data_IF_232358968626
#
_entry.id   IF_232358968626
#
_cell.length_a   1.000
_cell.length_b   1.000
_cell.length_c   1.000
_cell.angle_alpha   90.00
_cell.angle_beta   90.00
_cell.angle_gamma   90.00
#
_symmetry.space_group_name_H-M   'P 1'
#
loop_
_entity.id
_entity.type
_entity.pdbx_description
1 polymer ?
#
# COMPACT_ATOMS: atom_id res chain seq x y z
N UNK A 1 -6.32 6.84 -8.94
CA UNK A 1 -4.81 6.36 -8.60
C UNK A 1 -5.15 4.82 -8.57
N UNK A 2 -5.73 4.17 -7.66
CA UNK A 2 -6.05 3.35 -7.41
C UNK A 2 -5.37 1.85 -8.26
N UNK A 3 -6.43 1.99 -9.22
CA UNK A 3 -6.36 1.47 -10.61
C UNK A 3 -4.54 1.09 -10.91
N UNK A 4 -3.74 2.02 -10.94
CA UNK A 4 -2.16 1.59 -11.11
C UNK A 4 -1.57 0.65 -10.06
N UNK A 5 -1.71 0.22 -8.66
CA UNK A 5 -1.81 -0.93 -8.45
C UNK A 5 -1.43 -2.76 -8.95
N UNK A 6 -3.28 -2.60 -9.68
CA UNK A 6 -3.22 -3.83 -10.33
C UNK A 6 -2.41 -3.81 -11.78
N UNK A 7 -2.50 -2.81 -11.87
CA UNK A 7 -2.50 -2.57 -13.79
C UNK A 7 -1.10 -1.69 -14.30
N UNK A 8 -0.48 -1.27 -13.00
CA UNK A 8 0.91 -0.10 -13.83
C UNK A 8 0.00 0.93 -14.71
N UNK A 9 1.05 0.75 -15.81
CA UNK A 9 1.96 1.17 -17.12
C UNK A 9 0.27 1.09 -17.73
N UNK A 10 -0.62 0.29 -17.81
CA UNK A 10 -1.48 -0.72 -18.73
C UNK A 10 -2.84 0.12 -18.24
N UNK A 11 -2.92 0.90 -16.72
CA UNK A 11 -3.94 1.07 -16.35
C UNK A 11 -4.21 2.68 -17.22
N UNK A 12 -5.49 2.15 -17.86
CA UNK A 12 -6.23 3.43 -19.09
C UNK A 12 -6.87 4.61 -17.56
N UNK A 13 -7.08 5.68 -18.41
CA UNK A 13 -8.12 6.89 -18.16
C UNK A 13 -8.72 7.46 -19.34
N UNK A 14 -9.60 8.28 -19.46
CA UNK A 14 -10.69 8.39 -20.21
C UNK A 14 -10.33 9.95 -20.54
N UNK A 15 -9.75 10.60 -20.93
CA UNK A 15 -9.72 12.27 -21.14
C UNK A 15 -10.19 12.06 -22.51
N UNK A 16 -11.02 13.26 -22.46
CA UNK A 16 -11.64 13.31 -23.39
C UNK A 16 -12.82 12.20 -24.52
N UNK A 17 -12.96 11.32 -23.86
CA UNK A 17 -13.25 10.56 -24.89
C UNK A 17 -12.28 9.19 -25.40
N UNK A 18 -11.12 9.23 -25.16
CA UNK A 18 -9.88 8.61 -25.52
C UNK A 18 -8.93 8.40 -24.78
N UNK A 19 -8.95 6.87 -24.43
CA UNK A 19 -7.95 6.11 -23.30
C UNK A 19 -6.62 6.60 -23.62
N UNK A 20 -6.30 6.74 -22.06
CA UNK A 20 -5.08 7.46 -22.09
C UNK A 20 -3.93 6.09 -20.92
N UNK A 21 -2.72 5.73 -20.91
CA UNK A 21 -2.54 5.47 -19.84
C UNK A 21 -2.29 6.33 -18.72
N UNK A 22 -2.92 5.99 -17.75
CA UNK A 22 -3.25 7.03 -16.19
C UNK A 22 -1.79 7.26 -15.79
N UNK A 23 -0.43 6.49 -15.66
CA UNK A 23 0.40 7.03 -15.35
C UNK A 23 1.04 8.48 -16.05
N UNK A 24 1.42 7.70 -17.48
CA UNK A 24 1.50 9.05 -18.04
C UNK A 24 1.13 10.41 -18.29
N UNK A 25 -0.75 9.65 -18.20
CA UNK A 25 -1.46 11.08 -18.49
C UNK A 25 -1.35 12.22 -17.47
N UNK A 26 -0.92 11.61 -15.70
CA UNK A 26 -0.96 12.43 -14.52
C UNK A 26 0.18 12.80 -14.50
N UNK A 27 1.52 11.95 -14.79
CA UNK A 27 2.42 12.40 -14.47
C UNK A 27 2.65 13.80 -15.53
N UNK A 28 2.29 13.58 -16.84
CA UNK A 28 2.53 14.85 -17.59
C UNK A 28 1.77 16.02 -16.92
N UNK A 29 1.65 15.76 -15.63
CA UNK A 29 0.45 17.53 -15.73
C UNK A 29 -1.00 17.26 -15.75
N UNK A 30 -1.64 16.07 -16.25
CA UNK A 30 -3.39 15.56 -16.47
C UNK A 30 -4.21 15.93 -15.30
N UNK A 31 -5.10 16.55 -15.50
CA UNK A 31 -5.77 16.20 -14.84
C UNK A 31 -6.93 15.19 -14.12
N UNK A 32 -7.18 14.92 -13.11
CA UNK A 32 -8.25 13.80 -12.64
C UNK A 32 -8.21 14.50 -10.90
N UNK A 33 -9.76 14.25 -10.79
CA UNK A 33 -10.59 14.80 -9.55
C UNK A 33 -9.86 14.13 -8.43
N UNK A 34 -9.59 14.89 -7.13
CA UNK A 34 -8.48 14.29 -6.24
C UNK A 34 -6.88 14.12 -6.52
N UNK A 35 -6.50 14.40 -7.83
CA UNK A 35 -5.37 14.24 -7.90
C UNK A 35 -4.65 15.77 -8.24
N UNK A 36 -4.39 16.62 -6.80
CA UNK A 36 -4.14 17.71 -6.28
C UNK A 36 -2.64 17.98 -5.98
N UNK A 37 -1.93 18.60 -6.89
CA UNK A 37 -0.65 18.11 -6.67
C UNK A 37 -0.34 19.93 -6.66
N UNK A 38 0.42 20.32 -5.97
CA UNK A 38 1.54 21.57 -5.74
C UNK A 38 3.04 21.87 -5.44
N UNK A 39 3.45 22.66 -5.64
CA UNK A 39 5.21 23.03 -5.42
C UNK A 39 4.84 23.01 -3.66
N UNK A 40 5.52 22.04 -3.14
CA UNK A 40 6.00 22.40 -1.15
C UNK A 40 7.25 23.02 -0.98
N UNK A 41 7.94 23.36 0.37
CA UNK A 41 8.62 23.61 0.59
C UNK A 41 10.38 22.85 0.25
N UNK A 42 9.95 21.97 0.09
CA UNK A 42 10.94 20.61 -0.31
C UNK A 42 10.97 19.92 -1.30
N UNK A 43 9.89 19.92 -2.23
CA UNK A 43 9.69 19.13 -3.25
C UNK A 43 8.27 19.38 -3.99
N UNK A 44 7.51 18.60 -4.05
CA UNK A 44 6.14 18.18 -4.50
C UNK A 44 5.07 18.07 -3.13
N UNK A 45 4.17 18.46 -3.45
CA UNK A 45 2.65 18.42 -2.10
C UNK A 45 1.94 17.59 -2.83
N UNK A 46 1.28 16.32 -2.48
CA UNK A 46 -0.12 16.18 -2.80
C UNK A 46 -1.17 16.35 -1.64
N UNK A 47 -2.35 17.52 -2.46
CA UNK A 47 -3.15 18.30 -2.05
C UNK A 47 -3.83 17.13 -0.87
N UNK A 48 -4.04 17.26 0.70
CA UNK A 48 -4.89 15.95 1.77
C UNK A 48 -6.21 16.34 1.42
N UNK A 49 -7.40 15.99 1.22
CA UNK A 49 -9.08 16.23 1.55
C UNK A 49 -8.88 14.88 2.52
N UNK A 50 -9.48 15.63 3.83
CA UNK A 50 -9.90 14.44 4.40
C UNK A 50 -11.34 13.97 4.05
N UNK A 51 -11.77 12.88 4.91
CA UNK A 51 -12.80 12.44 4.50
C UNK A 51 -13.11 11.75 2.68
N UNK A 52 -12.38 12.73 1.65
CA UNK A 52 -12.61 12.10 0.70
C UNK A 52 -11.81 10.76 -0.60
N UNK A 53 -13.13 10.44 -0.56
CA UNK A 53 -12.55 8.98 -1.43
C UNK A 53 -12.21 9.11 -2.50
N UNK A 54 -12.57 10.09 -3.42
CA UNK A 54 -12.06 10.28 -4.59
C UNK A 54 -10.77 11.19 -4.93
N UNK A 55 -9.85 11.98 -3.63
CA UNK A 55 -8.65 12.43 -3.63
C UNK A 55 -7.69 11.70 -2.54
N UNK A 56 -6.87 12.28 -2.17
CA UNK A 56 -5.59 11.98 -1.34
C UNK A 56 -6.57 12.40 0.44
N UNK A 57 -6.80 11.12 0.83
CA UNK A 57 -7.57 11.10 1.90
C UNK A 57 -6.45 11.44 3.21
N UNK A 58 -5.30 10.64 2.95
CA UNK A 58 -4.24 10.71 3.87
C UNK A 58 -3.08 11.37 3.23
N UNK A 59 -2.41 11.97 4.17
CA UNK A 59 -0.77 11.90 3.73
C UNK A 59 -0.31 11.13 3.04
N UNK A 60 0.70 11.26 2.21
CA UNK A 60 1.01 11.03 0.87
C UNK A 60 0.69 9.44 0.65
N UNK A 61 -0.47 9.26 0.77
CA UNK A 61 -1.03 8.14 -0.17
C UNK A 61 -0.36 8.14 -1.86
N UNK A 62 -0.99 9.54 -2.58
CA UNK A 62 -0.48 8.74 -3.78
C UNK A 62 0.73 8.87 -3.63
N UNK A 63 2.08 9.02 -2.97
CA UNK A 63 2.83 8.63 -3.55
C UNK A 63 3.35 6.89 -2.76
N UNK A 64 2.68 6.76 -1.86
CA UNK A 64 2.42 5.10 -1.31
C UNK A 64 2.00 4.52 -2.74
N UNK A 65 0.79 4.52 -3.34
CA UNK A 65 0.63 3.86 -4.52
C UNK A 65 1.68 4.02 -5.68
N UNK A 66 2.14 5.26 -5.94
CA UNK A 66 3.38 5.16 -6.63
C UNK A 66 4.79 4.36 -6.33
N UNK A 67 4.27 4.26 -5.10
CA UNK A 67 5.77 3.04 -4.50
C UNK A 67 5.55 1.64 -4.51
N UNK A 68 3.89 1.48 -4.83
CA UNK A 68 3.90 0.06 -5.02
C UNK A 68 3.49 -0.37 -6.54
N UNK A 69 3.35 0.28 -7.13
CA UNK A 69 3.21 0.41 -9.06
C UNK A 69 4.34 -0.36 -9.14
N UNK A 70 4.02 -1.43 -9.72
CA UNK A 70 5.32 -2.59 -10.36
C UNK A 70 5.70 -2.95 -8.69
N UNK A 71 6.41 -4.86 -9.09
CA UNK A 71 7.15 -4.80 -7.87
C UNK A 71 7.95 -3.68 -7.06
N UNK A 72 8.58 -2.76 -7.95
CA UNK A 72 9.89 -2.36 -7.42
C UNK A 72 9.06 -0.35 -7.05
N UNK A 73 7.67 -0.38 -7.37
CA UNK A 73 7.66 1.09 -7.30
C UNK A 73 7.88 1.96 -8.82
N UNK A 74 7.26 3.36 -8.91
CA UNK A 74 7.78 4.25 -9.84
C UNK A 74 9.10 4.74 -9.64
N UNK A 75 10.34 4.98 -10.50
CA UNK A 75 11.76 5.14 -10.63
C UNK A 75 11.25 6.39 -10.07
N UNK A 76 12.09 7.10 -8.56
CA UNK A 76 12.47 8.25 -8.47
C UNK A 76 12.95 9.66 -9.08
N UNK A 77 13.33 9.16 -9.98
CA UNK A 77 13.61 10.52 -11.89
C UNK A 77 12.49 10.38 -12.57
N UNK A 78 11.63 9.33 -12.43
CA UNK A 78 10.09 9.72 -13.31
C UNK A 78 9.85 11.16 -13.52
N UNK A 79 10.01 11.18 -14.94
CA UNK A 79 9.49 13.26 -14.43
C UNK A 79 7.90 13.03 -14.47
N UNK A 80 7.56 14.69 -13.60
CA UNK A 80 6.38 14.60 -13.25
C UNK A 80 6.39 16.42 -13.93
N UNK A 81 5.02 16.80 -14.21
CA UNK A 81 4.52 18.19 -14.67
C UNK A 81 3.68 18.50 -12.96
N UNK A 82 3.91 19.42 -12.75
CA UNK A 82 3.16 20.43 -11.75
C UNK A 82 2.95 22.17 -12.05
N UNK A 83 1.97 22.08 -12.84
CA UNK A 83 1.53 23.27 -13.19
C UNK A 83 2.55 23.68 -14.54
N UNK A 84 3.14 24.38 -14.10
CA UNK A 84 4.41 24.95 -14.91
C UNK A 84 5.84 24.77 -14.64
N UNK A 85 5.98 23.97 -13.44
CA UNK A 85 6.99 23.17 -12.90
C UNK A 85 7.35 22.04 -13.21
N UNK A 86 8.61 21.54 -13.89
CA UNK A 86 9.64 20.58 -14.01
C UNK A 86 9.75 19.76 -12.65
N UNK A 87 9.28 18.71 -12.27
CA UNK A 87 9.53 17.97 -11.13
C UNK A 87 9.83 15.92 -11.33
N UNK A 88 10.23 15.55 -10.99
CA UNK A 88 9.98 14.20 -10.24
C UNK A 88 9.28 13.66 -9.41
N UNK A 89 9.34 12.06 -9.55
CA UNK A 89 8.83 11.18 -8.44
C UNK A 89 9.09 11.39 -6.70
N UNK A 90 10.87 11.82 -7.32
CA UNK A 90 11.43 12.07 -5.78
C UNK A 90 11.54 13.49 -5.13
N UNK A 91 10.90 14.18 -5.53
CA UNK A 91 10.24 15.60 -5.02
C UNK A 91 9.12 15.33 -4.37
N UNK A 92 8.46 14.47 -4.50
CA UNK A 92 7.07 13.56 -3.79
C UNK A 92 7.47 13.17 -1.97
N UNK A 93 8.76 12.13 -2.76
CA UNK A 93 9.68 12.06 -1.68
C UNK A 93 10.26 12.77 -0.69
N UNK A 94 10.82 13.55 -1.22
CA UNK A 94 11.54 14.60 -0.38
C UNK A 94 10.70 15.49 0.44
N UNK A 95 9.37 16.07 0.22
CA UNK A 95 8.38 16.90 0.30
C UNK A 95 7.93 15.47 1.83
N UNK A 96 7.78 14.23 1.53
CA UNK A 96 7.32 13.38 2.54
C UNK A 96 8.37 13.65 3.54
N UNK A 97 9.64 13.49 3.17
CA UNK A 97 10.93 12.98 4.16
C UNK A 97 10.55 14.52 4.79
N UNK A 98 11.18 15.49 4.42
CA UNK A 98 11.04 16.85 5.18
C UNK A 98 9.38 17.59 6.01
N UNK A 99 8.06 16.26 5.77
CA UNK A 99 6.97 16.50 6.64
C UNK A 99 6.96 15.72 7.42
N UNK A 100 7.74 14.21 8.15
CA UNK A 100 7.52 13.81 8.85
C UNK A 100 7.64 14.68 9.93
N UNK A 101 6.74 14.06 11.87
CA UNK A 101 6.47 14.40 12.54
C UNK A 101 6.51 13.47 13.52
N UNK A 102 7.05 13.38 14.66
CA UNK A 102 6.52 12.62 15.86
C UNK A 102 4.98 12.44 16.18
N UNK A 103 4.49 11.24 15.76
CA UNK A 103 2.81 10.48 16.40
C UNK A 103 1.87 11.10 15.34
N UNK A 104 2.64 11.67 14.32
CA UNK A 104 1.32 11.30 12.94
C UNK A 104 1.01 9.90 12.72
N UNK A 105 0.05 10.42 11.77
CA UNK A 105 0.27 8.88 11.01
C UNK A 105 1.10 9.14 9.49
N UNK A 106 2.06 8.14 9.83
CA UNK A 106 2.45 8.06 8.60
C UNK A 106 3.12 6.61 7.13
N UNK A 107 1.71 6.20 7.18
CA UNK A 107 1.49 4.72 6.76
C UNK A 107 1.73 4.84 5.57
N UNK A 108 1.37 5.51 4.65
CA UNK A 108 1.71 5.73 3.10
C UNK A 108 3.41 6.46 3.08
N UNK A 109 3.60 7.25 3.97
CA UNK A 109 4.66 7.68 4.07
C UNK A 109 5.69 5.81 4.13
N UNK A 110 5.46 4.93 5.16
CA UNK A 110 6.21 3.99 5.57
C UNK A 110 6.49 3.24 4.22
N UNK A 111 4.98 3.07 3.28
CA UNK A 111 5.19 2.15 2.16
C UNK A 111 6.27 3.04 1.27
N UNK A 112 6.43 4.13 1.04
CA UNK A 112 7.20 4.62 -0.05
C UNK A 112 9.00 4.59 0.54
N UNK A 113 8.99 4.81 1.69
CA UNK A 113 10.17 4.81 2.41
C UNK A 113 10.59 3.33 2.39
N UNK A 114 9.72 2.49 2.31
CA UNK A 114 10.40 0.81 2.58
C UNK A 114 10.84 0.68 0.91
N UNK A 115 9.98 0.94 0.24
CA UNK A 115 10.50 0.68 -1.04
C UNK A 115 11.66 1.15 -1.69
N UNK A 116 12.12 2.84 -1.21
CA UNK A 116 13.32 3.40 -1.80
C UNK A 116 13.95 3.72 -1.18
N UNK A 117 14.22 3.56 0.64
CA UNK A 117 15.11 3.77 1.26
C UNK A 117 15.76 2.50 1.74
N UNK A 118 16.98 2.35 2.06
CA UNK A 118 17.67 1.71 3.18
C UNK A 118 17.50 1.06 4.70
N UNK A 119 17.96 0.57 5.45
CA UNK A 119 18.32 0.83 6.87
C UNK A 119 19.11 1.58 7.39
N UNK A 120 20.00 2.33 5.95
CA UNK A 120 21.18 2.94 6.95
C UNK A 120 20.99 4.74 5.93
N UNK A 121 20.24 4.75 5.75
CA UNK A 121 19.54 5.77 4.99
C UNK A 121 19.20 6.93 5.85
N UNK A 122 19.62 8.02 6.36
CA UNK A 122 19.15 9.20 7.40
C UNK A 122 18.78 10.36 7.12
N UNK A 123 17.93 11.44 7.56
CA UNK A 123 17.68 12.19 6.75
C UNK A 123 17.20 13.00 7.51
N UNK A 124 17.22 14.80 7.59
CA UNK A 124 16.53 15.75 8.61
C UNK A 124 15.34 15.84 8.07
N UNK A 125 14.37 16.13 8.95
CA UNK A 125 12.90 16.45 8.53
C UNK A 125 13.18 18.45 8.57
N UNK A 126 12.19 18.52 8.00
CA UNK A 126 12.30 20.78 8.01
C UNK A 126 11.96 21.24 9.61
N UNK A 127 11.66 20.12 10.69
CA UNK A 127 12.07 21.03 11.67
C UNK A 127 13.59 20.62 12.31
N UNK A 128 14.49 19.85 11.62
CA UNK A 128 15.99 18.95 12.20
C UNK A 128 15.88 17.75 12.89
N UNK A 129 14.64 17.75 13.01
CA UNK A 129 14.62 16.03 13.54
C UNK A 129 15.26 15.05 12.54
N UNK A 130 16.14 14.25 13.48
CA UNK A 130 16.85 13.35 12.50
C UNK A 130 16.00 11.75 12.12
N UNK A 131 15.20 11.27 10.85
CA UNK A 131 14.74 10.55 10.83
C UNK A 131 15.81 9.03 10.15
N UNK A 132 15.13 7.69 10.33
CA UNK A 132 15.62 6.35 9.68
C UNK A 132 14.39 5.76 9.44
N UNK A 133 14.44 4.96 8.38
CA UNK A 133 13.44 4.00 8.50
C UNK A 133 12.80 3.12 9.55
N UNK A 134 13.83 2.86 10.28
CA UNK A 134 13.54 2.10 11.38
C UNK A 134 12.69 2.87 12.72
N UNK A 135 12.86 4.12 12.69
CA UNK A 135 12.59 5.00 13.44
C UNK A 135 10.96 4.96 13.19
N UNK A 136 10.82 5.22 11.24
CA UNK A 136 9.12 5.46 11.03
C UNK A 136 8.55 4.15 11.54
N UNK A 137 9.23 2.77 11.15
CA UNK A 137 8.34 1.63 11.35
C UNK A 137 8.04 1.51 13.25
N UNK A 138 9.09 2.36 13.80
CA UNK A 138 9.02 2.08 15.26
C UNK A 138 7.48 2.87 15.47
N UNK A 139 7.87 4.37 15.38
CA UNK A 139 6.40 4.94 14.92
C UNK A 139 4.56 4.50 14.40
N UNK A 140 5.28 3.96 13.98
CA UNK A 140 3.70 3.30 12.93
C UNK A 140 3.39 2.33 13.85
N UNK A 141 4.46 0.95 14.32
CA UNK A 141 3.89 0.26 15.36
C UNK A 141 3.49 0.59 16.76
N UNK A 142 3.57 1.99 17.23
CA UNK A 142 2.95 2.48 18.54
C UNK A 142 1.28 2.52 18.11
N UNK A 143 1.21 2.79 16.80
CA UNK A 143 0.15 3.03 16.17
C UNK A 143 -0.86 2.23 16.77
N UNK A 144 -2.32 2.32 17.19
CA UNK A 144 -3.40 1.52 17.17
C UNK A 144 -4.01 0.89 15.89
N UNK A 145 -3.75 -0.50 15.49
CA UNK A 145 -4.35 -0.83 14.25
C UNK A 145 -6.09 -0.98 13.82
N UNK A 146 -6.49 -0.90 15.50
CA UNK A 146 -7.80 -1.56 15.72
C UNK A 146 -8.61 0.06 14.62
N UNK A 147 -8.29 0.55 15.48
CA UNK A 147 -8.60 2.48 15.10
C UNK A 147 -8.59 2.84 13.85
N UNK A 148 -6.94 2.27 12.93
CA UNK A 148 -6.55 2.84 11.74
C UNK A 148 -7.47 2.65 10.63
N UNK A 149 -7.22 3.36 9.72
CA UNK A 149 -7.77 3.16 8.33
C UNK A 149 -7.76 1.71 7.65
N UNK A 150 -8.83 1.16 7.12
CA UNK A 150 -9.07 -0.23 6.41
C UNK A 150 -8.29 -1.31 7.43
N UNK A 151 -8.70 -0.82 8.96
CA UNK A 151 -7.83 -2.05 10.05
C UNK A 151 -6.55 -2.34 9.98
N UNK A 152 -5.86 -1.41 9.65
CA UNK A 152 -4.63 -1.21 9.64
C UNK A 152 -3.92 -2.22 8.63
N UNK A 153 -4.50 -2.56 7.82
CA UNK A 153 -3.81 -3.51 6.44
C UNK A 153 -2.49 -2.53 5.65
N UNK A 154 -2.79 -1.51 4.96
CA UNK A 154 -2.05 -0.52 4.45
C UNK A 154 -0.85 -0.39 5.56
N UNK A 155 -1.04 -0.15 6.67
CA UNK A 155 0.32 -0.20 7.80
C UNK A 155 1.23 -1.49 7.93
N UNK A 156 0.34 -2.48 7.93
CA UNK A 156 0.79 -3.86 7.80
C UNK A 156 1.51 -4.38 6.40
N UNK A 157 1.12 -3.53 5.42
CA UNK A 157 2.10 -3.34 3.92
C UNK A 157 2.75 -3.06 4.17
N UNK A 158 3.19 -2.11 4.35
CA UNK A 158 4.41 -1.15 4.76
C UNK A 158 5.37 -1.54 5.56
N UNK A 159 4.84 -2.46 6.73
CA UNK A 159 5.93 -3.23 7.73
C UNK A 159 6.51 -4.19 7.39
N UNK A 160 5.21 -5.05 6.23
CA UNK A 160 5.95 -6.74 5.64
C UNK A 160 6.87 -5.90 4.49
N UNK A 161 6.37 -4.66 3.25
CA UNK A 161 7.29 -4.59 2.84
C UNK A 161 8.85 -3.97 3.07
N UNK A 162 9.05 -3.27 4.23
CA UNK A 162 10.09 -3.13 5.09
C UNK A 162 10.84 -4.30 5.39
N UNK A 163 10.11 -5.23 6.14
CA UNK A 163 11.07 -6.59 6.19
C UNK A 163 11.42 -7.08 5.39
N UNK A 164 10.48 -7.57 4.07
CA UNK A 164 10.92 -8.73 3.46
C UNK A 164 11.92 -7.74 2.58
N UNK A 165 12.08 -6.45 2.10
CA UNK A 165 13.25 -5.89 1.89
C UNK A 165 14.55 -5.99 2.49
N UNK A 166 14.47 -5.61 3.95
CA UNK A 166 15.90 -5.80 4.72
C UNK A 166 16.10 -7.46 4.36
N UNK A 167 15.00 -8.23 4.87
CA UNK A 167 15.72 -9.60 4.26
C UNK A 167 16.25 -10.26 3.31
N UNK A 168 16.00 -9.58 1.86
CA UNK A 168 16.48 -9.57 0.79
C UNK A 168 18.13 -8.91 0.67
N UNK A 169 18.12 -8.05 1.78
CA UNK A 169 19.25 -7.45 1.67
C UNK A 169 20.26 -7.95 2.78
N UNK A 170 19.96 -8.30 3.79
CA UNK A 170 20.30 -9.36 5.15
C UNK A 170 19.73 -10.75 4.97
N UNK A 171 20.04 -11.67 3.99
CA UNK A 171 19.66 -13.22 3.82
C UNK A 171 20.75 -14.40 4.96
N UNK A 172 21.29 -13.67 5.79
CA UNK A 172 21.81 -14.36 7.07
C UNK A 172 21.56 -13.63 8.31
N UNK A 173 20.92 -12.74 7.99
CA UNK A 173 20.05 -12.43 9.32
C UNK A 173 18.81 -13.44 10.28
N UNK A 174 19.37 -13.81 11.27
CA UNK A 174 18.20 -15.07 12.00
C UNK A 174 16.97 -13.96 12.83
N UNK A 175 15.93 -14.24 12.78
CA UNK A 175 14.90 -14.31 13.54
C UNK A 175 15.25 -14.41 14.70
N UNK A 176 14.56 -13.10 15.63
CA UNK A 176 13.98 -12.38 15.18
C UNK A 176 15.12 -11.48 15.15
N UNK A 177 14.70 -10.05 14.19
CA UNK A 177 15.48 -9.08 13.60
C UNK A 177 15.19 -8.06 14.42
N UNK A 178 16.79 -6.98 14.83
CA UNK A 178 16.94 -6.44 16.14
C UNK A 178 16.01 -5.07 15.80
N UNK A 179 15.77 -4.36 16.91
CA UNK A 179 15.12 -3.08 17.18
C UNK A 179 13.26 -3.38 16.65
N UNK A 180 13.22 -2.24 15.88
CA UNK A 180 11.88 -2.03 15.28
C UNK A 180 11.25 -3.11 14.69
N UNK A 181 12.39 -3.56 13.68
CA UNK A 181 12.02 -4.23 12.79
C UNK A 181 11.37 -6.12 13.24
N UNK A 182 12.23 -6.56 14.33
CA UNK A 182 11.97 -7.39 15.08
C UNK A 182 10.65 -7.44 15.53
N UNK A 183 10.28 -6.09 16.01
CA UNK A 183 8.69 -5.63 16.39
C UNK A 183 7.84 -6.05 15.54
N UNK A 184 8.08 -5.25 14.18
CA UNK A 184 7.16 -5.26 13.09
C UNK A 184 7.39 -6.77 12.43
N UNK A 185 8.22 -7.58 12.58
CA UNK A 185 7.96 -8.92 12.49
C UNK A 185 7.05 -9.88 13.15
N UNK A 186 6.96 -10.00 14.61
CA UNK A 186 6.14 -10.31 15.23
C UNK A 186 4.72 -9.54 15.26
N UNK A 187 4.54 -8.68 14.74
CA UNK A 187 2.96 -8.00 14.32
C UNK A 187 2.84 -8.58 13.26
N UNK A 188 3.69 -8.58 12.38
CA UNK A 188 2.87 -9.37 11.17
C UNK A 188 2.44 -10.78 11.29
N UNK A 189 3.51 -11.58 11.62
CA UNK A 189 2.92 -12.60 12.20
C UNK A 189 2.25 -12.86 13.19
N UNK A 190 1.69 -11.83 14.05
CA UNK A 190 0.61 -12.14 14.76
C UNK A 190 -0.98 -11.93 13.88
N UNK A 191 -0.90 -10.76 12.85
CA UNK A 191 -1.48 -10.49 12.22
C UNK A 191 -2.31 -11.20 10.84
N UNK A 192 -0.88 -12.44 10.67
CA UNK A 192 -1.32 -13.52 9.66
C UNK A 192 -1.83 -14.49 10.18
N UNK A 193 -1.73 -14.72 11.58
CA UNK A 193 -2.36 -15.77 12.53
C UNK A 193 -3.58 -15.23 12.65
N UNK A 194 -3.88 -14.12 13.21
CA UNK A 194 -5.53 -13.28 12.88
C UNK A 194 -6.42 -13.82 11.82
N UNK A 195 -5.50 -13.42 10.70
CA UNK A 195 -6.38 -13.37 9.43
C UNK A 195 -6.94 -14.52 9.51
N UNK A 196 -5.92 -15.38 9.32
CA UNK A 196 -6.06 -16.99 9.30
C UNK A 196 -7.49 -17.34 10.20
N UNK A 197 -7.39 -17.56 11.62
CA UNK A 197 -8.52 -17.44 12.71
C UNK A 197 -9.72 -17.12 12.40
N UNK A 198 -9.46 -15.73 11.68
CA UNK A 198 -10.81 -15.00 11.61
C UNK A 198 -11.49 -15.12 10.62
N UNK A 199 -10.85 -16.05 9.27
CA UNK A 199 -11.15 -16.03 7.71
C UNK A 199 -12.90 -17.02 7.67
N UNK A 200 -13.59 -16.46 7.50
CA UNK A 200 -14.90 -17.05 7.17
C UNK A 200 -14.88 -18.48 6.35
N UNK A 201 -16.25 -19.30 6.66
CA UNK A 201 -16.38 -20.58 5.92
C UNK A 201 -16.02 -20.10 4.52
N UNK A 202 -16.84 -19.47 4.08
CA UNK A 202 -16.87 -19.11 2.81
C UNK A 202 -15.98 -18.24 1.92
N UNK A 203 -13.99 -18.57 2.51
CA UNK A 203 -13.17 -18.10 2.06
C UNK A 203 -12.79 -16.67 2.36
N UNK A 204 -13.60 -16.06 2.66
CA UNK A 204 -13.56 -14.26 2.76
C UNK A 204 -13.23 -14.10 4.37
N UNK A 205 -12.33 -12.70 4.12
CA UNK A 205 -12.07 -12.59 5.56
C UNK A 205 -12.52 -12.16 6.30
N UNK A 206 -12.18 -11.29 7.68
CA UNK A 206 -13.12 -10.61 8.40
C UNK A 206 -13.37 -8.98 8.08
N UNK A 207 -14.83 -8.69 8.28
CA UNK A 207 -15.16 -7.34 8.31
C UNK A 207 -14.99 -6.63 8.99
N UNK A 208 -14.27 -7.10 10.02
CA UNK A 208 -13.13 -6.34 11.30
C UNK A 208 -11.86 -6.63 11.45
N UNK A 209 -11.89 -6.66 10.39
CA UNK A 209 -9.80 -6.92 9.65
C UNK A 209 -9.67 -7.91 10.59
N UNK A 210 -8.63 -7.60 11.78
CA UNK A 210 -7.62 -8.22 12.52
C UNK A 210 -8.27 -8.23 13.80
N UNK A 211 -9.25 -7.15 14.05
CA UNK A 211 -9.39 -7.36 15.86
C UNK A 211 -10.45 -8.17 16.05
N UNK A 212 -11.88 -9.24 15.55
CA UNK A 212 -12.38 -9.98 15.65
C UNK A 212 -12.34 -11.19 14.33
N UNK A 213 -13.45 -11.95 14.84
CA UNK A 213 -14.29 -12.29 13.75
C UNK A 213 -15.45 -11.24 13.09
N UNK A 214 -16.24 -11.87 12.23
CA UNK A 214 -16.85 -10.75 11.76
C UNK A 214 -17.14 -11.02 10.43
N UNK A 215 -18.77 -11.02 9.76
CA UNK A 215 -18.80 -11.00 8.39
C UNK A 215 -20.10 -10.01 7.91
N UNK A 216 -20.59 -9.73 6.72
CA UNK A 216 -21.55 -8.79 6.29
C UNK A 216 -22.20 -9.57 5.37
N UNK A 217 -23.60 -9.01 5.21
CA UNK A 217 -24.40 -9.53 3.97
C UNK A 217 -24.12 -8.60 2.75
N UNK A 218 -23.31 -7.38 2.97
CA UNK A 218 -22.88 -6.27 2.14
C UNK A 218 -21.44 -7.18 1.62
N UNK A 219 -21.83 -7.34 -0.06
CA UNK A 219 -20.30 -8.01 -0.76
C UNK A 219 -19.24 -6.93 -0.79
N UNK A 220 -19.91 -5.61 -1.01
CA UNK A 220 -18.62 -4.32 -1.05
C UNK A 220 -17.91 -4.34 0.28
N UNK A 221 -18.57 -4.77 2.24
CA UNK A 221 -18.07 -4.53 2.91
C UNK A 221 -16.55 -6.15 2.65
N UNK A 222 -17.34 -6.99 2.12
CA UNK A 222 -16.27 -8.27 1.90
C UNK A 222 -15.23 -8.01 1.13
N UNK A 223 -15.72 -7.68 0.48
CA UNK A 223 -14.79 -7.23 -1.42
C UNK A 223 -13.35 -6.36 -0.60
N UNK A 224 -14.04 -5.23 0.03
CA UNK A 224 -13.41 -4.57 1.08
C UNK A 224 -12.33 -5.06 1.46
N UNK A 225 -12.58 -5.49 2.75
CA UNK A 225 -12.37 -6.13 3.72
C UNK A 225 -11.48 -7.47 3.59
N UNK A 226 -11.85 -8.48 2.23
CA UNK A 226 -10.72 -9.35 2.17
C UNK A 226 -9.74 -9.03 0.99
N UNK A 227 -9.83 -7.86 0.12
CA UNK A 227 -9.17 -7.34 -0.68
C UNK A 227 -7.59 -6.86 0.10
N UNK A 228 -8.05 -5.81 0.98
CA UNK A 228 -6.74 -5.31 1.79
C UNK A 228 -5.85 -6.64 2.36
N UNK A 229 -6.87 -7.24 3.31
CA UNK A 229 -6.17 -8.27 3.83
C UNK A 229 -5.52 -9.67 3.36
N UNK A 230 -5.93 -9.66 1.94
CA UNK A 230 -5.40 -10.43 0.94
C UNK A 230 -4.33 -9.86 0.82
N UNK A 231 -4.38 -8.84 0.46
CA UNK A 231 -3.20 -7.58 -0.27
C UNK A 231 -1.44 -8.01 0.58
N UNK A 232 -2.03 -7.69 1.60
CA UNK A 232 -1.33 -7.50 2.92
C UNK A 232 -0.69 -8.95 3.09
N UNK A 233 -1.36 -10.10 3.20
CA UNK A 233 -1.07 -11.58 3.23
C UNK A 233 -0.19 -11.88 1.67
N UNK A 234 -0.45 -11.47 0.66
CA UNK A 234 0.37 -11.64 -0.36
C UNK A 234 2.19 -10.83 -0.31
N UNK A 235 2.00 -10.20 0.62
CA UNK A 235 3.66 -9.54 0.55
C UNK A 235 3.93 -10.54 1.65
N UNK A 236 3.65 -10.71 2.65
CA UNK A 236 3.94 -10.86 4.32
C UNK A 236 4.17 -12.45 4.41
N UNK A 237 3.48 -13.17 3.40
CA UNK A 237 3.54 -14.86 3.51
C UNK A 237 4.97 -15.29 2.97
N UNK A 238 5.42 -15.82 3.55
CA UNK A 238 6.67 -16.33 3.00
C UNK A 238 5.89 -18.01 1.48
N UNK A 239 7.25 -17.70 0.51
CA UNK A 239 6.52 -18.63 -0.05
C UNK A 239 5.88 -20.27 -0.12
N UNK A 240 6.19 -20.51 0.74
CA UNK A 240 5.85 -21.68 0.63
C UNK A 240 4.53 -21.70 2.14
N UNK A 241 4.26 -20.49 2.35
CA UNK A 241 2.96 -20.51 3.43
C UNK A 241 1.27 -20.08 1.86
N UNK A 242 1.80 -19.33 0.76
CA UNK A 242 1.30 -19.20 -0.22
C UNK A 242 0.13 -19.84 -0.60
N UNK A 243 0.43 -21.15 -0.70
CA UNK A 243 -0.02 -22.44 -1.31
C UNK A 243 -0.97 -23.05 -0.15
N UNK A 244 -1.03 -22.63 1.24
CA UNK A 244 -1.73 -23.04 2.24
C UNK A 244 -3.60 -23.27 2.00
N UNK A 245 -4.17 -24.43 2.29
CA UNK A 245 -5.46 -24.06 1.63
C UNK A 245 -6.69 -22.74 2.24
N UNK A 246 -6.01 -21.94 3.17
CA UNK A 246 -6.69 -21.43 3.67
C UNK A 246 -6.22 -20.02 2.67
N UNK A 247 -5.36 -19.97 2.12
CA UNK A 247 -4.61 -18.67 1.45
C UNK A 247 -5.59 -19.29 -0.34
N UNK A 248 -5.64 -20.34 -0.28
CA UNK A 248 -6.09 -20.58 -2.09
C UNK A 248 -7.71 -20.04 -1.71
N UNK A 249 -8.50 -20.77 -0.40
CA UNK A 249 -9.89 -19.92 -0.67
C UNK A 249 -9.55 -19.19 -0.41
N UNK A 250 -9.21 -17.90 -0.11
CA UNK A 250 -9.31 -16.37 -0.09
C UNK A 250 -9.28 -15.74 -1.62
N UNK A 251 -8.05 -16.49 -2.21
CA UNK A 251 -7.77 -15.90 -3.60
C UNK A 251 -9.15 -16.63 -4.50
N UNK A 252 -9.66 -17.38 -4.54
CA UNK A 252 -10.70 -18.30 -5.24
C UNK A 252 -12.05 -17.24 -4.83
N UNK A 253 -12.14 -17.07 -3.59
CA UNK A 253 -13.43 -16.12 -3.35
C UNK A 253 -13.37 -14.66 -3.33
N UNK A 254 -12.21 -14.01 -3.52
CA UNK A 254 -11.98 -12.75 -3.94
C UNK A 254 -12.35 -12.61 -5.77
N UNK A 255 -11.49 -13.71 -6.57
CA UNK A 255 -12.23 -13.93 -7.86
C UNK A 255 -13.59 -13.73 -8.17
N UNK A 256 -14.15 -15.13 -7.12
CA UNK A 256 -16.00 -15.11 -7.36
C UNK A 256 -16.43 -13.59 -7.22
N UNK A 257 -16.01 -13.20 -5.77
CA UNK A 257 -16.43 -11.93 -5.46
C UNK A 257 -16.47 -10.75 -6.66
N UNK A 258 -15.52 -10.27 -6.94
CA UNK A 258 -15.19 -9.91 -8.70
C UNK A 258 -15.97 -10.37 -9.66
N UNK A 259 -16.09 -11.26 -9.99
CA UNK A 259 -17.40 -12.01 -11.14
C UNK A 259 -18.75 -11.23 -10.53
N UNK A 260 -19.02 -11.51 -9.16
CA UNK A 260 -20.27 -11.34 -9.11
C UNK A 260 -20.33 -9.65 -8.72
N UNK A 261 -19.33 -8.70 -9.17
CA UNK A 261 -19.56 -7.50 -9.25
C UNK A 261 -18.97 -7.02 -10.11
N UNK A 262 -18.92 -7.60 -11.55
CA UNK A 262 -18.40 -7.08 -12.63
C UNK A 262 -19.19 -6.04 -13.59
N UNK A 263 -20.37 -6.36 -12.68
CA UNK A 263 -21.63 -5.37 -13.87
C UNK A 263 -21.76 -3.99 -13.00
N UNK A 264 -21.57 -4.07 -11.99
CA UNK A 264 -21.98 -3.26 -10.87
C UNK A 264 -20.69 -2.03 -10.52
N UNK A 265 -20.79 -0.97 -10.36
CA UNK A 265 -19.97 0.08 -9.91
C UNK A 265 -19.24 -0.34 -8.65
N UNK A 266 -18.43 -1.13 -8.14
CA UNK A 266 -17.67 -1.33 -6.94
C UNK A 266 -16.85 0.17 -6.57
N UNK A 267 -16.74 0.65 -4.78
CA UNK A 267 -15.94 1.62 -4.31
C UNK A 267 -14.67 0.85 -5.01
N UNK A 268 -13.58 1.67 -5.62
CA UNK A 268 -12.07 1.92 -5.84
C UNK A 268 -11.20 1.00 -5.14
N UNK A 269 -11.20 1.59 -4.13
CA UNK A 269 -10.08 0.95 -2.96
C UNK A 269 -10.36 -0.41 -2.78
N UNK A 270 -11.79 -0.97 -2.09
CA UNK A 270 -11.61 -2.50 -2.00
C UNK A 270 -11.50 -3.11 -3.42
N UNK A 271 -12.15 -2.42 -5.08
CA UNK A 271 -11.82 -3.25 -6.36
C UNK A 271 -10.57 -3.69 -6.63
N UNK A 272 -9.32 -2.63 -6.34
CA UNK A 272 -8.05 -2.51 -7.17
C UNK A 272 -7.25 -3.08 -6.07
N UNK A 273 -7.47 -2.94 -4.47
CA UNK A 273 -6.53 -3.46 -3.34
C UNK A 273 -6.97 -4.97 -3.53
N UNK A 274 -8.39 -5.49 -3.97
CA UNK A 274 -7.97 -7.47 -4.20
C UNK A 274 -7.55 -8.04 -5.23
N UNK A 275 -7.65 -6.96 -6.43
CA UNK A 275 -6.84 -6.58 -7.90
C UNK A 275 -5.22 -7.16 -7.75
N UNK A 276 -4.69 -6.23 -6.48
CA UNK A 276 -3.59 -6.11 -6.67
C UNK A 276 -2.94 -7.19 -5.82
N UNK A 277 -3.59 -7.58 -5.20
CA UNK A 277 -3.21 -8.73 -3.79
C UNK A 277 -3.52 -9.84 -4.78
N UNK A 278 -4.22 -10.35 -5.51
CA UNK A 278 -4.18 -11.17 -6.85
C UNK A 278 -3.13 -10.83 -7.42
N UNK A 279 -2.78 -10.10 -7.95
CA UNK A 279 -1.56 -10.30 -8.81
C UNK A 279 -0.31 -10.07 -8.41
N UNK A 280 -0.36 -9.75 -6.87
CA UNK A 280 1.19 -9.98 -6.02
C UNK A 280 0.97 -11.84 -6.23
N UNK A 281 -0.17 -12.29 -5.56
CA UNK A 281 -0.04 -13.67 -5.24
C UNK A 281 0.01 -14.55 -6.45
N UNK A 282 -0.25 -14.02 -7.29
CA UNK A 282 0.12 -14.92 -8.96
C UNK A 282 1.71 -14.68 -9.07
N UNK A 283 1.79 -13.41 -9.31
CA UNK A 283 3.68 -13.31 -9.74
C UNK A 283 4.69 -13.94 -8.71
N UNK A 284 4.17 -14.26 -7.49
CA UNK A 284 4.79 -15.04 -6.39
C UNK A 284 4.67 -16.49 -6.40
N UNK A 285 3.75 -16.83 -6.84
CA UNK A 285 3.39 -18.11 -7.31
C UNK A 285 3.94 -19.01 -8.26
N UNK A 286 3.82 -17.80 -9.68
CA UNK A 286 3.78 -18.52 -11.03
C UNK A 286 4.92 -17.21 -11.63
N UNK A 287 5.72 -17.14 -11.26
CA UNK A 287 6.99 -15.53 -12.00
C UNK A 287 7.17 -15.62 -13.23
N UNK A 288 6.85 -14.83 -13.90
CA UNK A 288 7.29 -15.00 -15.09
C UNK A 288 8.76 -15.34 -15.58
N UNK A 289 8.23 -16.38 -16.54
CA UNK A 289 9.79 -16.96 -17.21
C UNK A 289 10.66 -15.69 -17.91
#
# INVERSE_FOLDING_TARGET
MHGILAFGEDFPVFHEGTPQPALDYLLAGGRLTGWNLRPGDHGILAVVEPGSTLAQGHPDQWLGYLSQCGSDGIPLDRPLTVGNQDATVGDLLSQAQADLRIGQEATWTLMALATYLTEDDRWQSSRGDTWSLEQVIDMELEADLATSACGGAHRLYGLATAVNRYRVRHPDATSPLPGAWGRAEATIADCIERARQFQQADGSFSTQYFERPGTSPDIFAKLGSSGHIFEFLAIALPENRLAEPWVLRAAERLVKMLEQTADIDVECGGLYHAAHGLLLYRDRLCPAN
#
